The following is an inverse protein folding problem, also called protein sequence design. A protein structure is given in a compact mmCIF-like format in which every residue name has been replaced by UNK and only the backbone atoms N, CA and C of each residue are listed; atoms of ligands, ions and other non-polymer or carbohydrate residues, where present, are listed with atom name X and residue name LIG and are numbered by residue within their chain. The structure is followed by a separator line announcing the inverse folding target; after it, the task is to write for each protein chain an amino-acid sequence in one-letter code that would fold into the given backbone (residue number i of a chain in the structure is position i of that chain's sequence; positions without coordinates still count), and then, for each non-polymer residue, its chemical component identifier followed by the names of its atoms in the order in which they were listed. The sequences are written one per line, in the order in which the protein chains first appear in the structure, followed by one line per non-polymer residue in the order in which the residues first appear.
data_IF_960141231816
#
_entry.id   IF_960141231816
#
_cell.length_a   1.000
_cell.length_b   1.000
_cell.length_c   1.000
_cell.angle_alpha   90.00
_cell.angle_beta   90.00
_cell.angle_gamma   90.00
#
_symmetry.space_group_name_H-M   'P 1'
#
loop_
_entity.id
_entity.type
_entity.pdbx_description
1 polymer ?
#
# COMPACT_ATOMS: atom_id res chain seq x y z
N UNK A 1 6.16 -24.42 -2.71
CA UNK A 1 6.40 -22.85 -2.33
C UNK A 1 5.07 -22.43 -1.83
N UNK A 2 5.03 -21.28 -1.31
CA UNK A 2 3.71 -20.59 -0.93
C UNK A 2 3.69 -18.95 -1.26
N UNK A 3 2.38 -18.62 -2.02
CA UNK A 3 2.54 -17.44 -2.31
C UNK A 3 0.71 -16.92 -2.02
N UNK A 4 0.84 -15.81 -1.29
CA UNK A 4 -0.19 -15.26 -0.60
C UNK A 4 -0.46 -13.75 -1.23
N UNK A 5 -1.62 -13.81 -2.19
CA UNK A 5 -1.92 -12.36 -2.72
C UNK A 5 -3.45 -11.91 -1.96
N UNK A 6 -3.58 -10.46 -2.05
CA UNK A 6 -4.83 -10.21 -1.17
C UNK A 6 -5.79 -9.28 -2.34
N UNK A 7 -7.11 -9.47 -2.51
CA UNK A 7 -8.01 -9.14 -2.95
C UNK A 7 -9.16 -7.87 -2.09
N UNK A 8 -9.17 -6.86 -2.87
CA UNK A 8 -10.41 -6.41 -1.98
C UNK A 8 -11.59 -6.87 -1.83
N UNK A 9 -12.85 -5.71 -1.16
CA UNK A 9 -14.11 -7.20 -1.59
C UNK A 9 -14.44 -6.85 -3.07
N UNK A 10 -14.36 -5.84 -3.55
CA UNK A 10 -14.87 -6.31 -4.90
C UNK A 10 -13.89 -7.55 -5.85
N UNK A 11 -12.41 -7.47 -5.38
CA UNK A 11 -12.38 -8.49 -6.21
C UNK A 11 -12.13 -9.72 -5.98
N UNK A 12 -12.60 -10.31 -4.87
CA UNK A 12 -13.00 -11.44 -3.68
C UNK A 12 -13.98 -12.05 -4.62
N UNK A 13 -15.44 -11.33 -4.99
CA UNK A 13 -16.45 -11.94 -6.01
C UNK A 13 -15.72 -12.40 -7.32
N UNK A 14 -15.17 -11.91 -8.17
CA UNK A 14 -14.32 -12.01 -9.04
C UNK A 14 -13.44 -13.34 -9.19
N UNK A 15 -12.84 -13.87 -7.91
CA UNK A 15 -11.84 -14.68 -7.46
C UNK A 15 -13.00 -15.68 -7.17
N UNK A 16 -13.99 -15.50 -6.42
CA UNK A 16 -14.83 -16.43 -6.08
C UNK A 16 -15.28 -17.35 -7.51
N UNK A 17 -15.77 -16.45 -7.71
CA UNK A 17 -16.10 -16.90 -8.82
C UNK A 17 -15.51 -17.58 -10.64
N UNK A 18 -14.65 -17.22 -10.21
CA UNK A 18 -13.13 -17.89 -11.16
C UNK A 18 -13.00 -19.08 -10.43
N UNK A 19 -12.40 -19.74 -8.87
CA UNK A 19 -12.70 -20.52 -8.28
C UNK A 19 -13.49 -21.87 -8.33
N UNK A 20 -14.86 -21.23 -8.27
CA UNK A 20 -15.60 -22.07 -8.47
C UNK A 20 -16.11 -23.37 -9.80
N UNK A 21 -15.17 -23.17 -10.75
CA UNK A 21 -14.76 -23.89 -11.59
C UNK A 21 -13.73 -24.54 -11.39
N UNK A 22 -13.22 -25.14 -10.29
CA UNK A 22 -11.87 -26.01 -9.92
C UNK A 22 -12.41 -27.08 -8.80
N UNK A 23 -11.72 -28.36 -8.82
CA UNK A 23 -11.88 -29.52 -7.70
C UNK A 23 -12.02 -28.87 -6.41
N UNK A 24 -13.44 -28.73 -5.56
CA UNK A 24 -13.72 -28.07 -4.36
C UNK A 24 -12.94 -29.24 -3.27
N UNK A 25 -12.59 -28.60 -2.00
CA UNK A 25 -11.53 -29.19 -1.46
C UNK A 25 -12.19 -28.95 -0.14
N UNK A 26 -12.22 -29.41 1.04
CA UNK A 26 -12.92 -29.28 2.48
C UNK A 26 -12.30 -28.16 2.75
N UNK A 27 -13.09 -27.24 3.52
CA UNK A 27 -12.81 -26.10 4.40
C UNK A 27 -12.06 -26.07 5.58
N UNK A 28 -10.92 -25.96 5.80
CA UNK A 28 -10.08 -26.56 7.50
C UNK A 28 -10.75 -25.55 8.09
N UNK A 29 -11.10 -24.31 8.19
CA UNK A 29 -11.36 -23.26 9.20
C UNK A 29 -12.74 -22.39 8.49
N UNK A 30 -13.44 -21.93 9.77
CA UNK A 30 -14.81 -20.87 9.41
C UNK A 30 -14.04 -19.79 8.69
N UNK A 31 -12.92 -19.53 8.87
CA UNK A 31 -12.38 -17.99 8.09
C UNK A 31 -12.27 -18.34 6.59
N UNK A 32 -11.88 -20.09 5.54
CA UNK A 32 -11.54 -20.01 4.64
C UNK A 32 -13.42 -19.98 3.97
N UNK A 33 -13.29 -19.17 2.77
CA UNK A 33 -14.35 -18.82 1.99
C UNK A 33 -14.75 -19.70 0.84
N UNK A 34 -13.32 -20.36 0.38
CA UNK A 34 -13.57 -21.30 -0.91
C UNK A 34 -11.74 -22.17 -0.61
N UNK A 35 -12.22 -23.30 -0.96
CA UNK A 35 -10.60 -24.31 -0.87
C UNK A 35 -10.52 -25.07 -2.02
N UNK A 36 -10.02 -24.86 -3.12
CA UNK A 36 -9.67 -25.62 -4.44
C UNK A 36 -8.67 -26.35 -4.64
N UNK A 37 -8.33 -27.20 -5.82
CA UNK A 37 -7.02 -27.92 -6.21
C UNK A 37 -6.68 -27.00 -7.49
N UNK A 38 -5.95 -26.22 -8.19
CA UNK A 38 -5.56 -26.27 -9.50
C UNK A 38 -4.28 -26.84 -9.63
N UNK A 39 -4.26 -27.85 -10.89
CA UNK A 39 -2.94 -28.81 -11.19
C UNK A 39 -2.40 -29.18 -9.64
N UNK A 40 -1.29 -28.98 -9.60
CA UNK A 40 -0.28 -29.35 -8.29
C UNK A 40 -0.60 -28.44 -7.03
N UNK A 41 -1.03 -27.83 -7.44
CA UNK A 41 -1.73 -26.19 -6.40
C UNK A 41 -2.94 -26.34 -5.67
N UNK A 42 -2.77 -26.20 -4.25
CA UNK A 42 -4.01 -26.12 -3.51
C UNK A 42 -4.24 -24.14 -3.67
N UNK A 43 -5.84 -23.86 -3.65
CA UNK A 43 -5.69 -22.78 -3.21
C UNK A 43 -6.75 -22.31 -2.26
N UNK A 44 -6.67 -21.27 -1.35
CA UNK A 44 -7.65 -21.02 -0.46
C UNK A 44 -7.56 -19.24 -0.46
N UNK A 45 -8.90 -19.17 -0.86
CA UNK A 45 -9.33 -17.91 -0.18
C UNK A 45 -10.15 -17.50 0.94
N UNK A 46 -9.81 -16.47 1.85
CA UNK A 46 -9.98 -16.62 3.06
C UNK A 46 -11.19 -15.57 2.94
N UNK A 47 -12.39 -15.15 4.37
CA UNK A 47 -13.06 -14.46 4.05
C UNK A 47 -12.69 -12.95 4.39
N UNK A 48 -10.85 -12.40 4.74
CA UNK A 48 -10.54 -11.66 4.48
C UNK A 48 -9.93 -10.64 3.31
N UNK A 49 -10.25 -11.36 2.16
CA UNK A 49 -9.69 -11.12 0.66
C UNK A 49 -7.85 -11.97 0.66
N UNK A 50 -7.60 -12.69 1.61
CA UNK A 50 -6.43 -13.14 1.19
C UNK A 50 -6.30 -14.12 0.83
N UNK A 51 -5.59 -14.64 -0.43
CA UNK A 51 -5.53 -15.84 -1.47
C UNK A 51 -4.01 -16.42 -0.94
N UNK A 52 -4.02 -17.73 -0.56
CA UNK A 52 -3.07 -18.53 -0.83
C UNK A 52 -3.07 -19.87 -2.05
N UNK A 53 -1.47 -19.58 -2.24
CA UNK A 53 -1.43 -20.60 -2.96
C UNK A 53 -0.20 -21.25 -2.72
N UNK A 54 -0.80 -22.55 -2.22
CA UNK A 54 0.41 -23.59 -2.18
C UNK A 54 0.54 -25.23 -3.26
N UNK A 55 1.92 -24.78 -3.80
CA UNK A 55 2.02 -25.70 -4.65
C UNK A 55 3.79 -25.95 -5.21
N UNK A 56 3.67 -27.03 -6.20
CA UNK A 56 4.89 -26.91 -6.66
C UNK A 56 4.52 -25.54 -7.97
N UNK A 57 4.02 -25.68 -8.40
CA UNK A 57 2.65 -24.94 -9.61
C UNK A 57 2.62 -23.58 -9.04
N UNK A 58 3.13 -22.96 -7.86
CA UNK A 58 2.09 -21.76 -7.36
C UNK A 58 2.00 -20.64 -8.15
N UNK A 59 3.49 -20.52 -8.39
CA UNK A 59 3.94 -19.23 -9.42
C UNK A 59 2.78 -19.34 -11.03
N UNK A 60 3.03 -20.37 -11.34
CA UNK A 60 2.13 -20.60 -12.46
C UNK A 60 0.56 -20.58 -12.32
N UNK A 61 0.05 -20.93 -11.25
CA UNK A 61 -0.99 -20.64 -10.64
C UNK A 61 -1.75 -19.13 -10.80
N UNK A 62 -0.84 -18.41 -10.26
CA UNK A 62 -1.03 -16.64 -9.66
C UNK A 62 -0.88 -16.52 -10.57
N UNK A 63 -0.02 -16.26 -11.90
CA UNK A 63 -0.25 -15.55 -13.09
C UNK A 63 -1.65 -15.87 -14.04
N UNK A 64 -1.80 -17.46 -13.85
CA UNK A 64 -3.30 -17.48 -14.51
C UNK A 64 -4.41 -17.16 -13.67
N UNK A 65 -4.40 -17.64 -12.30
CA UNK A 65 -5.59 -16.91 -11.41
C UNK A 65 -5.49 -15.03 -12.08
N UNK A 66 -4.45 -14.40 -11.67
CA UNK A 66 -4.54 -13.10 -12.04
C UNK A 66 -5.27 -12.53 -13.18
N UNK A 67 -4.28 -13.52 -14.40
CA UNK A 67 -4.65 -13.22 -15.68
C UNK A 67 -6.46 -13.40 -15.75
N UNK A 68 -7.11 -14.56 -15.89
CA UNK A 68 -8.48 -14.77 -15.57
C UNK A 68 -9.26 -13.98 -14.58
N UNK A 69 -9.18 -13.65 -14.02
CA UNK A 69 -9.96 -12.13 -13.00
C UNK A 69 -9.65 -11.38 -13.32
N UNK A 70 -9.15 -11.08 -14.97
CA UNK A 70 -9.15 -9.50 -15.66
C UNK A 70 -7.94 -8.30 -14.71
N UNK A 71 -7.23 -9.13 -14.03
CA UNK A 71 -6.42 -8.20 -13.19
C UNK A 71 -5.35 -7.51 -14.10
N UNK A 72 -5.38 -6.66 -14.96
CA UNK A 72 -3.85 -6.40 -15.75
C UNK A 72 -3.60 -5.72 -14.58
N UNK A 73 -1.82 -6.11 -14.47
CA UNK A 73 -0.71 -5.11 -13.67
C UNK A 73 -0.66 -3.98 -14.14
N UNK A 74 -0.75 -3.17 -13.14
CA UNK A 74 -0.85 -1.69 -12.97
C UNK A 74 0.80 -0.83 -12.74
N UNK A 75 1.22 -0.47 -13.64
CA UNK A 75 2.83 0.42 -12.96
C UNK A 75 2.34 1.66 -12.98
N UNK A 76 2.29 1.78 -11.32
CA UNK A 76 1.82 3.24 -10.74
C UNK A 76 3.02 3.59 -9.76
N UNK A 77 2.30 5.10 -9.50
CA UNK A 77 3.15 5.47 -8.20
C UNK A 77 2.06 5.55 -7.28
N UNK A 78 2.54 5.09 -5.94
CA UNK A 78 1.36 5.07 -4.68
C UNK A 78 2.23 6.02 -4.06
N UNK A 79 0.89 6.85 -3.56
CA UNK A 79 1.50 7.98 -2.16
C UNK A 79 0.61 7.78 -1.40
N UNK A 80 1.24 7.27 0.09
CA UNK A 80 0.79 7.62 1.25
C UNK A 80 1.02 8.10 2.77
N UNK A 81 0.91 9.24 3.76
CA UNK A 81 1.22 9.59 4.83
C UNK A 81 0.70 9.11 6.15
N UNK A 82 1.74 9.46 7.05
CA UNK A 82 1.49 8.71 8.27
C UNK A 82 2.31 9.77 9.42
N UNK A 83 1.59 10.21 10.62
CA UNK A 83 1.77 11.02 11.85
C UNK A 83 1.22 12.50 11.60
N UNK A 84 0.10 12.42 10.89
CA UNK A 84 -0.71 13.31 10.85
C UNK A 84 -0.94 13.48 12.20
N UNK A 85 -2.18 12.70 12.40
CA UNK A 85 -3.21 12.60 13.86
C UNK A 85 -2.26 11.99 14.47
N UNK A 86 -0.91 12.03 14.60
CA UNK A 86 -0.66 11.10 15.85
C UNK A 86 -0.07 12.15 16.99
N UNK A 87 -0.10 12.14 18.45
CA UNK A 87 0.86 13.25 19.49
C UNK A 87 1.91 12.82 19.44
N UNK A 88 2.62 11.89 18.79
CA UNK A 88 4.02 11.29 18.95
C UNK A 88 4.65 11.28 17.18
N UNK A 89 6.10 11.59 17.42
CA UNK A 89 7.22 11.15 16.07
C UNK A 89 6.78 12.35 15.18
N UNK A 90 7.30 12.17 14.04
CA UNK A 90 7.25 13.12 12.62
C UNK A 90 6.03 12.43 11.77
N UNK A 91 5.84 13.72 10.97
CA UNK A 91 5.21 13.41 9.93
C UNK A 91 6.07 13.10 9.00
N UNK A 92 5.20 11.90 8.16
CA UNK A 92 6.09 10.99 6.97
C UNK A 92 5.51 10.86 5.82
N UNK A 93 5.83 11.29 4.31
CA UNK A 93 4.84 10.76 3.25
C UNK A 93 5.64 9.78 2.39
N UNK A 94 5.65 8.78 2.15
CA UNK A 94 6.16 7.91 1.07
C UNK A 94 5.40 7.52 -0.27
N UNK A 95 6.72 7.49 -1.21
CA UNK A 95 6.33 7.45 -2.57
C UNK A 95 6.71 5.99 -2.82
N UNK A 96 6.03 4.98 -3.79
CA UNK A 96 6.58 3.80 -4.28
C UNK A 96 5.72 3.58 -5.87
N UNK A 97 6.75 3.49 -6.63
CA UNK A 97 6.42 2.81 -7.99
C UNK A 97 6.76 1.45 -8.00
N UNK A 98 5.76 0.93 -8.52
CA UNK A 98 5.29 -0.52 -8.38
C UNK A 98 4.20 -0.88 -9.25
N UNK A 99 4.07 -2.56 -9.66
CA UNK A 99 3.08 -2.78 -10.33
C UNK A 99 2.39 -3.40 -9.28
N UNK A 100 0.91 -3.02 -9.52
CA UNK A 100 -0.21 -3.51 -8.52
C UNK A 100 -0.32 -5.07 -8.23
N UNK A 101 0.02 -5.79 -9.12
CA UNK A 101 0.13 -7.18 -9.20
C UNK A 101 1.05 -7.87 -8.08
N UNK A 102 2.46 -7.28 -8.56
CA UNK A 102 3.33 -7.56 -7.70
C UNK A 102 3.37 -7.53 -6.49
N UNK A 103 2.98 -6.20 -6.04
CA UNK A 103 2.60 -5.96 -4.28
C UNK A 103 1.65 -6.29 -4.10
N UNK A 104 0.59 -7.32 -4.32
CA UNK A 104 -0.23 -7.93 -3.74
C UNK A 104 0.02 -8.65 -2.62
N UNK A 105 1.34 -9.16 -2.50
CA UNK A 105 1.47 -9.91 -1.06
C UNK A 105 1.59 -9.22 -0.24
N UNK A 106 1.37 -8.06 0.39
CA UNK A 106 1.62 -6.82 1.84
C UNK A 106 0.23 -6.73 2.12
N UNK A 107 -0.80 -6.88 2.33
CA UNK A 107 -1.79 -6.70 2.92
C UNK A 107 -2.14 -7.34 4.29
N UNK A 108 -1.47 -8.57 4.13
CA UNK A 108 -1.51 -9.38 5.66
C UNK A 108 -0.09 -9.06 6.31
N UNK A 109 0.49 -8.79 5.71
CA UNK A 109 1.37 -7.92 6.85
C UNK A 109 1.70 -6.69 7.31
N UNK A 110 0.40 -5.90 7.11
CA UNK A 110 0.12 -4.47 7.59
C UNK A 110 -0.68 -4.92 8.73
N UNK A 111 -1.52 -5.87 8.58
CA UNK A 111 -2.05 -6.47 9.87
C UNK A 111 -1.99 -7.08 11.24
N UNK A 112 -0.61 -7.39 11.39
CA UNK A 112 0.17 -7.97 12.41
C UNK A 112 1.43 -7.71 12.64
N UNK A 113 1.27 -6.51 12.75
CA UNK A 113 2.34 -5.64 13.95
C UNK A 113 4.14 -5.96 13.21
N UNK A 114 3.97 -6.70 12.05
CA UNK A 114 5.57 -6.98 11.45
C UNK A 114 5.73 -5.86 10.43
N UNK A 115 5.57 -4.81 10.71
CA UNK A 115 5.20 -4.04 9.83
C UNK A 115 7.16 -4.02 9.04
N UNK A 116 8.70 -4.70 9.62
CA UNK A 116 9.09 -4.94 9.41
C UNK A 116 9.89 -5.91 8.25
N UNK A 117 8.54 -6.86 8.26
CA UNK A 117 8.35 -8.00 7.25
C UNK A 117 7.72 -7.46 5.99
N UNK A 118 6.53 -6.47 6.32
CA UNK A 118 6.16 -5.82 5.41
C UNK A 118 6.71 -5.03 4.47
N UNK A 119 7.97 -3.95 5.00
CA UNK A 119 9.00 -3.48 4.32
C UNK A 119 9.58 -4.17 2.96
N UNK A 120 10.11 -5.73 3.91
CA UNK A 120 11.14 -6.19 3.09
C UNK A 120 10.44 -6.30 1.81
N UNK A 121 9.07 -6.95 1.75
CA UNK A 121 8.23 -7.50 0.74
C UNK A 121 8.85 -6.18 -0.44
N UNK A 122 7.95 -5.10 0.29
CA UNK A 122 7.88 -3.84 -0.32
C UNK A 122 9.36 -3.43 -1.22
N UNK A 123 10.36 -3.83 -0.36
CA UNK A 123 11.77 -3.46 -1.04
C UNK A 123 12.02 -3.94 -2.23
N UNK A 124 11.55 -5.53 -2.08
CA UNK A 124 11.70 -5.93 -3.12
C UNK A 124 11.24 -6.59 -4.42
N UNK A 125 9.76 -5.77 -3.91
CA UNK A 125 8.73 -5.82 -5.63
C UNK A 125 9.08 -4.70 -6.03
N UNK A 126 9.04 -3.27 -4.82
CA UNK A 126 9.08 -1.73 -5.39
C UNK A 126 10.28 -1.81 -6.71
N UNK A 127 10.13 -0.82 -7.67
CA UNK A 127 11.04 -0.30 -8.88
C UNK A 127 11.30 1.23 -8.12
N UNK A 128 10.85 1.66 -7.73
CA UNK A 128 11.99 2.98 -6.77
C UNK A 128 10.72 4.00 -5.58
N UNK A 129 11.40 3.82 -4.80
CA UNK A 129 11.03 4.72 -3.29
C UNK A 129 11.49 5.76 -3.24
N UNK A 130 10.79 6.73 -2.22
CA UNK A 130 10.79 7.89 -1.96
C UNK A 130 10.30 7.74 -0.23
N UNK A 131 11.42 7.88 0.58
CA UNK A 131 10.15 8.53 2.04
C UNK A 131 11.12 10.27 2.38
N UNK A 132 9.94 10.94 2.54
CA UNK A 132 10.43 12.56 2.59
C UNK A 132 9.63 12.39 4.79
N UNK A 133 10.33 13.22 5.65
CA UNK A 133 9.86 13.07 6.59
C UNK A 133 10.13 14.39 7.74
N UNK A 134 9.17 15.05 8.03
CA UNK A 134 9.57 16.48 8.60
C UNK A 134 9.11 16.27 10.00
N UNK A 135 10.03 16.47 11.55
CA UNK A 135 9.97 16.54 12.06
C UNK A 135 9.07 17.86 13.08
N UNK A 136 8.25 17.83 13.74
CA UNK A 136 7.50 18.77 14.84
C UNK A 136 8.27 19.97 14.80
N UNK A 137 9.60 20.41 14.85
CA UNK A 137 9.85 21.48 14.81
C UNK A 137 9.90 22.51 13.67
N UNK A 138 10.55 21.37 12.33
CA UNK A 138 10.25 21.94 11.07
C UNK A 138 8.87 22.28 10.59
N UNK A 139 7.79 21.40 11.19
CA UNK A 139 6.12 22.20 10.26
C UNK A 139 5.82 23.17 11.19
N UNK A 140 6.13 23.09 12.75
CA UNK A 140 5.87 24.57 13.67
C UNK A 140 6.37 25.91 12.70
N UNK A 141 8.02 25.67 11.87
CA UNK A 141 8.65 26.98 11.50
C UNK A 141 7.73 27.21 10.00
N UNK A 142 7.54 25.98 9.72
CA UNK A 142 6.40 26.34 8.04
C UNK A 142 5.04 27.09 8.61
N UNK A 143 4.45 26.66 9.67
CA UNK A 143 3.22 27.18 10.79
C UNK A 143 3.62 28.46 10.64
N UNK A 144 4.22 28.57 11.24
CA UNK A 144 4.73 30.07 11.97
C UNK A 144 5.04 31.41 10.67
N UNK A 145 5.13 30.42 9.30
CA UNK A 145 4.86 31.39 7.78
C UNK A 145 4.22 31.51 7.39
N UNK A 146 2.82 31.07 8.08
CA UNK A 146 1.48 30.86 7.30
C UNK A 146 0.90 29.85 6.68
N UNK A 147 2.08 28.67 6.77
CA UNK A 147 1.57 27.62 6.18
C UNK A 147 0.34 26.38 6.92
N UNK A 148 -0.42 26.19 6.18
CA UNK A 148 -1.52 24.58 6.49
C UNK A 148 -0.45 23.78 6.18
N UNK A 149 -1.12 22.73 7.24
CA UNK A 149 -0.67 21.08 6.85
C UNK A 149 -0.87 20.81 5.75
N UNK A 150 -2.03 20.77 4.77
CA UNK A 150 -2.73 20.28 4.01
C UNK A 150 -1.24 21.23 2.43
N UNK A 151 -0.85 22.49 3.13
CA UNK A 151 0.24 23.31 2.18
C UNK A 151 1.35 22.61 2.00
N UNK A 152 1.91 22.16 3.16
CA UNK A 152 3.23 21.04 3.69
C UNK A 152 3.21 19.70 3.12
N UNK A 153 1.94 18.83 3.44
CA UNK A 153 1.74 17.61 2.79
C UNK A 153 1.67 17.74 1.19
N UNK A 154 1.03 19.12 1.16
CA UNK A 154 1.38 19.14 -1.29
C UNK A 154 2.52 18.97 -1.17
N UNK A 155 3.11 19.62 -0.90
CA UNK A 155 4.55 20.05 -1.03
C UNK A 155 5.64 18.80 -0.89
N UNK A 156 5.15 17.92 -0.08
CA UNK A 156 5.65 16.99 0.43
C UNK A 156 5.60 16.00 -0.88
N UNK A 157 4.15 15.78 -1.02
CA UNK A 157 4.09 14.78 -2.34
C UNK A 157 4.00 15.56 -3.79
N UNK A 158 4.46 16.64 -3.60
CA UNK A 158 4.80 17.19 -5.19
C UNK A 158 6.49 16.94 -5.25
N UNK A 159 7.08 16.92 -4.28
CA UNK A 159 8.50 16.73 -4.44
C UNK A 159 8.70 14.97 -4.35
N UNK A 160 7.63 14.43 -3.91
CA UNK A 160 8.07 13.21 -4.23
C UNK A 160 7.18 12.57 -6.32
N UNK A 161 6.47 13.45 -6.38
CA UNK A 161 5.72 13.24 -7.88
C UNK A 161 6.98 13.50 -8.54
N UNK A 162 7.68 15.34 -8.41
CA UNK A 162 8.55 15.09 -9.50
C UNK A 162 9.49 14.84 -9.09
N UNK A 163 10.31 14.10 -8.14
CA UNK A 163 11.14 12.86 -8.12
C UNK A 163 11.10 11.82 -9.07
N UNK A 164 9.90 10.98 -9.40
CA UNK A 164 9.86 10.20 -10.16
C UNK A 164 9.89 10.80 -11.83
N UNK A 165 9.02 11.63 -12.18
CA UNK A 165 8.87 12.64 -13.65
C UNK A 165 10.37 12.59 -13.90
N UNK A 166 11.16 13.04 -13.00
CA UNK A 166 12.50 13.86 -13.37
C UNK A 166 13.53 12.62 -14.06
N UNK A 167 13.12 11.30 -13.24
CA UNK A 167 13.31 9.83 -13.57
C UNK A 167 12.48 8.98 -14.94
N UNK A 168 12.17 10.46 -15.57
CA UNK A 168 11.09 9.84 -16.70
C UNK A 168 9.87 8.94 -16.45
N UNK A 169 9.05 8.39 -15.30
CA UNK A 169 7.47 8.24 -15.30
C UNK A 169 6.38 9.04 -15.38
N UNK A 170 5.74 8.29 -16.23
CA UNK A 170 4.77 9.13 -16.77
C UNK A 170 3.45 8.93 -16.94
N UNK A 171 2.72 7.37 -15.85
CA UNK A 171 2.28 6.72 -16.03
C UNK A 171 0.91 7.63 -14.77
N UNK A 172 0.31 6.53 -13.96
CA UNK A 172 -0.56 7.29 -12.76
C UNK A 172 0.20 7.19 -11.92
N UNK A 173 -0.35 8.51 -10.94
CA UNK A 173 -0.15 8.42 -9.50
C UNK A 173 -1.24 8.53 -8.55
N UNK A 174 -0.95 7.77 -8.02
CA UNK A 174 -2.25 7.92 -6.53
C UNK A 174 -2.07 7.90 -5.34
N UNK A 175 -2.43 8.83 -4.69
CA UNK A 175 -2.35 9.24 -3.36
C UNK A 175 -3.58 8.83 -2.55
N UNK A 176 -3.06 8.20 -1.35
CA UNK A 176 -3.99 8.36 -0.11
C UNK A 176 -4.95 9.47 0.36
N UNK A 177 -6.31 9.28 0.53
CA UNK A 177 -6.62 10.47 1.08
C UNK A 177 -7.64 11.56 0.24
N UNK A 178 -8.31 12.31 0.89
CA UNK A 178 -8.87 13.41 0.14
C UNK A 178 -8.16 14.67 -0.85
N UNK A 179 -8.80 14.51 -1.71
CA UNK A 179 -8.12 15.88 -2.30
C UNK A 179 -7.78 17.70 -1.42
N UNK A 180 -6.30 17.23 -1.42
CA UNK A 180 -6.13 18.95 -0.80
C UNK A 180 -6.13 20.66 -1.78
N UNK A 181 -6.51 21.29 -0.78
CA UNK A 181 -7.12 22.53 -1.33
C UNK A 181 -6.56 22.95 -2.89
N UNK A 182 -5.16 22.70 -3.46
CA UNK A 182 -4.83 23.22 -4.78
C UNK A 182 -4.54 21.83 -5.76
N UNK A 183 -4.90 20.54 -5.26
CA UNK A 183 -4.53 19.80 -6.05
C UNK A 183 -3.34 19.35 -6.73
N UNK A 184 -2.69 18.51 -7.64
CA UNK A 184 -1.68 18.41 -8.28
C UNK A 184 -1.80 17.87 -9.29
N UNK A 185 -1.43 18.58 -10.38
CA UNK A 185 -1.80 18.53 -12.05
C UNK A 185 -1.28 16.37 -12.05
N UNK A 186 -2.12 15.69 -13.08
CA UNK A 186 -1.91 14.69 -13.26
C UNK A 186 -1.65 13.76 -11.72
N UNK A 187 -2.28 13.99 -10.36
CA UNK A 187 -2.60 13.19 -9.38
C UNK A 187 -3.62 13.08 -9.58
N UNK A 188 -4.04 11.67 -9.09
CA UNK A 188 -5.24 11.25 -8.35
C UNK A 188 -5.50 11.02 -7.13
N UNK A 189 -6.02 11.57 -6.38
CA UNK A 189 -6.77 11.29 -4.58
C UNK A 189 -7.93 10.84 -4.46
N UNK A 190 -7.61 9.36 -4.11
CA UNK A 190 -8.73 8.45 -3.90
C UNK A 190 -8.39 8.12 -2.03
N UNK A 191 -9.72 8.38 -1.10
CA UNK A 191 -9.94 7.80 0.09
C UNK A 191 -9.95 6.22 0.46
N UNK A 192 -9.02 6.14 1.11
CA UNK A 192 -8.54 4.41 1.41
C UNK A 192 -8.01 3.88 0.13
N UNK A 193 -7.33 4.92 -0.22
CA UNK A 193 -6.56 3.89 -1.53
C UNK A 193 -5.41 3.18 -0.71
N UNK A 194 -4.80 3.27 0.63
CA UNK A 194 -3.57 2.32 0.89
C UNK A 194 -4.43 0.91 1.35
N UNK A 195 -5.69 0.55 1.37
CA UNK A 195 -6.63 -0.31 1.49
C UNK A 195 -6.91 -1.02 0.10
N UNK A 196 -7.23 -0.60 -0.47
CA UNK A 196 -7.70 -0.69 -2.30
C UNK A 196 -6.50 -0.58 -2.98
N UNK A 197 -5.71 -0.16 -3.50
CA UNK A 197 -4.21 -0.08 -4.47
C UNK A 197 -3.30 -0.66 -3.53
N UNK A 198 -2.59 -1.83 -4.40
CA UNK A 198 -1.27 -2.52 -3.36
C UNK A 198 -0.42 -1.61 -3.35
N UNK A 199 0.07 -1.18 -4.53
CA UNK A 199 1.22 -0.01 -3.91
C UNK A 199 1.17 1.44 -3.50
N UNK A 200 0.04 2.18 -3.60
CA UNK A 200 -0.51 3.23 -1.91
C UNK A 200 -0.35 2.12 -0.66
N UNK A 201 -0.71 0.79 -0.63
CA UNK A 201 -0.47 0.38 0.75
C UNK A 201 1.23 -0.13 0.92
N UNK A 202 1.85 -0.19 -0.54
CA UNK A 202 3.28 0.19 -0.29
C UNK A 202 4.13 1.28 0.31
N UNK A 203 3.60 2.23 -0.23
CA UNK A 203 3.72 3.35 0.31
C UNK A 203 3.44 3.77 1.87
N UNK A 204 2.01 3.28 2.37
CA UNK A 204 1.88 3.09 3.65
C UNK A 204 2.65 2.43 4.71
N UNK A 205 3.38 1.20 4.05
CA UNK A 205 4.27 0.33 4.29
C UNK A 205 5.46 1.60 4.49
N UNK A 206 6.06 1.88 4.10
CA UNK A 206 7.35 2.53 3.99
C UNK A 206 7.22 3.89 5.08
N UNK A 207 6.10 4.77 4.81
CA UNK A 207 5.64 5.69 5.45
C UNK A 207 5.66 5.06 7.35
N UNK A 208 5.20 4.30 7.50
CA UNK A 208 5.04 4.00 9.14
C UNK A 208 6.82 3.30 9.42
N UNK A 209 7.30 2.18 8.79
CA UNK A 209 8.23 1.79 8.74
C UNK A 209 9.58 2.50 8.92
N UNK A 210 9.52 3.92 8.63
CA UNK A 210 10.56 5.05 8.60
C UNK A 210 10.27 5.68 9.54
N UNK A 211 8.77 6.21 10.38
CA UNK A 211 8.43 6.98 11.57
C UNK A 211 8.93 6.07 12.49
N UNK A 212 8.55 4.63 12.49
CA UNK A 212 8.86 3.66 13.43
C UNK A 212 10.79 3.74 13.76
N UNK A 213 11.22 3.63 13.30
CA UNK A 213 12.56 3.81 12.89
C UNK A 213 12.76 5.44 13.36
N UNK A 214 12.01 6.09 13.19
CA UNK A 214 12.85 7.47 13.84
C UNK A 214 13.30 7.58 15.14
N UNK A 215 14.37 8.24 15.61
CA UNK A 215 14.83 8.65 16.59
C UNK A 215 13.97 9.94 17.67
N UNK A 216 12.88 10.77 16.30
CA UNK A 216 11.89 10.90 17.60
C UNK A 216 10.66 10.60 17.28
N UNK A 217 10.32 9.02 17.12
CA UNK A 217 9.04 8.26 17.15
C UNK A 217 8.62 8.68 18.87
N UNK A 218 9.28 8.79 19.59
CA UNK A 218 8.95 8.85 20.83
C UNK A 218 8.43 10.01 21.47
N UNK A 219 8.70 11.55 20.23
CA UNK A 219 9.04 12.37 20.65
C UNK A 219 7.85 13.40 19.90
N UNK A 220 7.60 14.14 20.27
CA UNK A 220 6.32 15.67 19.44
C UNK A 220 6.52 16.23 20.37
N UNK A 221 7.54 18.10 20.26
CA UNK A 221 7.50 19.27 21.25
C UNK A 221 7.08 20.05 20.51
N UNK A 222 6.13 20.18 19.47
CA UNK A 222 5.03 20.95 19.34
C UNK A 222 4.67 21.09 17.75
N UNK A 223 3.83 21.04 17.60
CA UNK A 223 2.30 21.30 16.18
C UNK A 223 1.30 21.96 16.52
N UNK A 224 1.89 22.88 17.22
CA UNK A 224 0.45 23.89 18.30
C UNK A 224 -0.34 23.95 17.64
N UNK A 225 -1.45 23.82 17.68
CA UNK A 225 -2.79 24.74 17.55
C UNK A 225 -2.84 25.40 19.01
N UNK A 226 -2.30 26.51 19.19
CA UNK A 226 -3.00 28.05 19.87
C UNK A 226 -2.82 29.28 18.49
N UNK A 227 -4.45 29.60 18.46
CA UNK A 227 -5.00 30.25 18.03
C UNK A 227 -4.91 31.47 19.23
#
# INVERSE_FOLDING_TARGET
MNISLNFSEQEKKTVKEYLAGFEALETKTQYEDVRVKIGESVVTLYTSGKLLIQGEDAEKTKDILLHNIGSVGELLVGIDETGRGENFGPFVVAGVLGNTNELRELRDSKKIGKIGRAKKVVLKHSKGHLVLSKRAGEIDSLRGKGRTMNDIELEMIAEIVQNFREKGFKGRILVDGSPLNQGLEGVEFMPKADDLNPVVGAASVLAKAARDKSKDKEIRKSWRTDN
#
